data_IF_774608017885
#
_entry.id   IF_774608017885
#
_cell.length_a   1.000
_cell.length_b   1.000
_cell.length_c   1.000
_cell.angle_alpha   90.00
_cell.angle_beta   90.00
_cell.angle_gamma   90.00
#
_symmetry.space_group_name_H-M   'P 1'
#
loop_
_entity.id
_entity.type
_entity.pdbx_description
1 polymer ?
#
# COMPACT_ATOMS: atom_id res chain seq x y z
N UNK A 1 -11.20 -11.11 13.23
CA UNK A 1 -11.62 -10.84 14.32
C UNK A 1 -11.29 -10.02 15.14
N UNK A 2 -11.71 -10.04 15.88
CA UNK A 2 -11.82 -8.88 17.21
C UNK A 2 -10.88 -9.37 18.31
N UNK A 3 -9.76 -8.65 18.71
CA UNK A 3 -8.85 -8.99 19.80
C UNK A 3 -9.64 -8.64 21.20
N UNK A 4 -9.03 -9.55 22.95
CA UNK A 4 -9.50 -9.26 23.49
C UNK A 4 -10.47 -10.04 24.10
N UNK A 5 -10.93 -10.69 23.28
CA UNK A 5 -12.40 -11.89 23.97
C UNK A 5 -11.75 -13.38 24.11
N UNK A 6 -12.26 -14.35 24.96
CA UNK A 6 -12.17 -15.24 25.28
C UNK A 6 -12.44 -16.58 24.15
N UNK A 7 -13.61 -16.05 23.55
CA UNK A 7 -13.61 -16.76 22.60
C UNK A 7 -13.86 -16.07 20.90
N UNK A 8 -13.27 -16.49 19.60
CA UNK A 8 -13.08 -16.36 18.81
C UNK A 8 -14.54 -15.00 18.10
N UNK A 9 -14.32 -14.10 18.10
CA UNK A 9 -14.87 -12.93 18.24
C UNK A 9 -15.24 -12.61 16.70
N UNK A 10 -16.27 -12.76 15.92
CA UNK A 10 -16.45 -11.65 14.36
C UNK A 10 -16.92 -10.70 14.44
N UNK A 11 -16.38 -9.58 13.88
CA UNK A 11 -16.93 -8.39 13.57
C UNK A 11 -17.64 -8.32 12.13
N UNK A 12 -18.86 -8.27 11.40
CA UNK A 12 -19.98 -8.25 10.63
C UNK A 12 -19.71 -6.95 10.02
N UNK A 13 -19.46 -5.82 9.01
CA UNK A 13 -20.57 -5.01 8.08
C UNK A 13 -20.90 -5.96 7.22
N UNK A 14 -22.54 -5.69 7.29
CA UNK A 14 -23.41 -6.27 6.21
C UNK A 14 -24.69 -4.77 5.93
N UNK A 15 -24.88 -5.38 4.72
CA UNK A 15 -26.07 -4.03 4.02
C UNK A 15 -27.33 -4.83 4.09
N UNK A 16 -28.46 -4.40 4.81
CA UNK A 16 -30.00 -4.43 4.48
C UNK A 16 -30.89 -4.36 3.97
N UNK A 17 -31.55 -5.30 3.26
CA UNK A 17 -32.62 -4.60 2.45
C UNK A 17 -32.93 -3.19 2.18
N UNK A 18 -33.28 -2.28 2.86
CA UNK A 18 -33.24 -1.19 3.08
C UNK A 18 -31.69 0.19 2.63
N UNK A 19 -30.79 -0.75 2.00
CA UNK A 19 -29.48 -0.26 1.71
C UNK A 19 -28.78 0.28 2.63
N UNK A 20 -29.37 0.20 4.10
CA UNK A 20 -28.62 0.82 5.60
C UNK A 20 -27.21 -0.50 5.41
N UNK A 21 -25.89 -0.06 6.11
CA UNK A 21 -25.31 -0.61 7.26
C UNK A 21 -25.33 -0.64 8.29
N UNK A 22 -24.52 -1.91 8.75
CA UNK A 22 -25.11 -2.44 10.23
C UNK A 22 -23.36 -2.89 10.65
N UNK A 23 -23.11 -2.98 12.16
CA UNK A 23 -22.10 -3.90 12.37
C UNK A 23 -22.36 -4.99 13.54
N UNK A 24 -22.70 -6.02 12.80
CA UNK A 24 -22.57 -7.22 14.09
C UNK A 24 -22.13 -8.03 14.15
N UNK A 25 -21.80 -8.23 16.06
CA UNK A 25 -20.83 -9.00 16.40
C UNK A 25 -21.16 -10.34 16.29
N UNK A 26 -20.49 -11.83 16.70
CA UNK A 26 -20.60 -13.22 16.92
C UNK A 26 -19.18 -13.49 17.33
N UNK A 27 -19.76 -14.35 18.35
CA UNK A 27 -19.13 -15.50 18.96
C UNK A 27 -19.39 -16.75 18.16
N UNK A 28 -18.12 -17.43 17.80
CA UNK A 28 -17.84 -18.95 17.31
C UNK A 28 -17.66 -20.18 18.45
N UNK A 29 -18.68 -20.72 18.41
CA UNK A 29 -18.72 -22.40 19.42
C UNK A 29 -18.32 -22.90 19.07
N UNK A 30 -17.08 -23.38 18.98
CA UNK A 30 -16.66 -24.75 18.51
C UNK A 30 -16.94 -26.01 19.16
N UNK A 31 -17.72 -26.13 20.15
CA UNK A 31 -18.16 -26.67 20.96
C UNK A 31 -19.76 -27.03 19.94
N UNK A 32 -20.50 -26.29 19.57
CA UNK A 32 -21.90 -26.87 19.38
C UNK A 32 -21.68 -26.31 17.69
N UNK A 33 -20.63 -25.80 17.08
CA UNK A 33 -20.57 -26.04 15.78
C UNK A 33 -21.86 -24.57 15.21
N UNK A 34 -21.72 -23.61 15.65
CA UNK A 34 -22.32 -22.50 15.45
C UNK A 34 -21.79 -21.45 16.35
N UNK A 35 -22.70 -20.20 15.47
CA UNK A 35 -22.52 -18.78 15.80
C UNK A 35 -23.44 -18.53 17.32
N UNK A 36 -23.26 -17.73 18.08
CA UNK A 36 -23.60 -17.22 19.26
C UNK A 36 -23.41 -15.92 19.01
N UNK A 37 -24.68 -15.04 19.63
CA UNK A 37 -24.53 -13.16 19.47
C UNK A 37 -23.56 -13.01 20.27
N UNK A 38 -22.60 -12.01 19.43
CA UNK A 38 -21.54 -11.26 19.97
C UNK A 38 -22.19 -10.58 20.40
N UNK A 39 -20.94 -9.63 21.75
CA UNK A 39 -20.97 -8.97 22.63
C UNK A 39 -21.90 -7.73 22.11
N UNK A 40 -21.59 -6.95 21.13
CA UNK A 40 -22.25 -5.98 20.96
C UNK A 40 -22.88 -5.64 19.41
N UNK A 41 -23.44 -4.60 18.84
CA UNK A 41 -24.18 -4.19 17.58
C UNK A 41 -24.01 -2.93 17.42
N UNK A 42 -23.90 -2.62 16.33
CA UNK A 42 -23.97 -0.82 15.53
C UNK A 42 -24.81 -0.88 14.28
N UNK A 43 -25.89 -0.12 14.83
CA UNK A 43 -26.98 -0.12 13.54
C UNK A 43 -26.67 1.23 12.87
N UNK A 44 -27.11 1.63 11.64
CA UNK A 44 -26.74 2.44 11.05
C UNK A 44 -25.35 3.06 11.20
N UNK A 45 -24.66 2.50 10.57
CA UNK A 45 -23.29 3.01 10.27
C UNK A 45 -22.86 3.88 8.58
N UNK A 46 -22.55 4.77 8.49
CA UNK A 46 -21.79 5.17 7.04
C UNK A 46 -22.25 4.44 6.14
N UNK A 47 -22.89 4.29 5.33
CA UNK A 47 -23.55 3.97 4.24
C UNK A 47 -22.57 3.70 2.80
N UNK A 48 -21.37 4.55 3.34
CA UNK A 48 -19.77 4.47 2.52
C UNK A 48 -18.93 3.44 3.04
N UNK A 49 -19.60 2.57 4.35
CA UNK A 49 -18.32 2.01 5.15
C UNK A 49 -18.28 0.65 4.18
N UNK A 50 -16.84 0.56 3.86
CA UNK A 50 -16.56 -0.54 3.13
C UNK A 50 -15.08 -1.42 3.80
N UNK A 51 -14.84 -0.89 5.40
CA UNK A 51 -13.56 -2.05 5.81
C UNK A 51 -14.04 -1.85 7.20
N UNK A 52 -13.40 -3.03 7.84
CA UNK A 52 -13.54 -3.15 9.42
C UNK A 52 -11.99 -3.50 9.51
N UNK A 53 -10.79 -2.24 10.60
CA UNK A 53 -10.00 -2.89 10.99
C UNK A 53 -10.08 -3.31 12.44
N UNK A 54 -9.91 -4.71 13.02
CA UNK A 54 -9.66 -4.86 14.61
C UNK A 54 -8.89 -4.24 15.08
N UNK A 55 -8.61 -3.55 15.92
CA UNK A 55 -7.99 -2.85 16.93
C UNK A 55 -6.86 -3.83 18.11
N UNK A 56 -5.70 -4.11 18.74
CA UNK A 56 -5.15 -5.20 18.86
C UNK A 56 -5.43 -5.04 20.99
N UNK A 57 -5.55 -5.55 21.19
CA UNK A 57 -5.37 -5.22 22.90
C UNK A 57 -3.87 -4.44 23.01
N UNK A 58 -4.18 -3.77 24.53
CA UNK A 58 -5.34 -3.43 25.55
C UNK A 58 -6.59 -2.51 25.01
N UNK A 59 -6.49 -1.81 24.23
CA UNK A 59 -7.79 -1.00 23.48
C UNK A 59 -9.12 -2.03 22.81
N UNK A 60 -8.70 -2.92 22.21
CA UNK A 60 -9.88 -3.46 21.71
C UNK A 60 -10.44 -2.71 20.81
N UNK A 61 -11.83 -3.35 20.41
CA UNK A 61 -12.96 -2.56 19.54
C UNK A 61 -12.02 -2.85 18.03
N UNK A 62 -13.01 -2.14 17.20
CA UNK A 62 -12.62 -1.63 15.92
C UNK A 62 -12.78 -0.62 15.23
N UNK A 63 -11.77 -0.66 14.02
CA UNK A 63 -11.89 0.75 13.54
C UNK A 63 -12.51 0.41 12.33
N UNK A 64 -14.04 1.46 12.10
CA UNK A 64 -14.45 0.90 10.90
C UNK A 64 -14.30 2.58 9.61
N UNK A 65 -13.96 1.94 8.72
CA UNK A 65 -13.53 3.10 7.41
C UNK A 65 -14.30 3.19 6.30
N UNK A 66 -15.26 4.31 6.56
CA UNK A 66 -16.46 4.62 5.78
C UNK A 66 -15.04 5.47 3.82
N UNK A 67 -16.13 6.41 3.71
CA UNK A 67 -15.75 6.83 2.44
C UNK A 67 -15.80 8.46 2.91
N UNK A 68 -16.70 8.90 4.05
CA UNK A 68 -16.35 10.18 4.37
C UNK A 68 -16.68 10.67 5.85
N UNK A 69 -15.78 9.16 6.75
CA UNK A 69 -15.84 9.10 7.82
C UNK A 69 -15.22 8.01 8.13
N UNK A 70 -14.08 7.85 9.42
CA UNK A 70 -13.40 6.82 9.85
C UNK A 70 -14.00 6.86 11.97
N UNK A 71 -14.42 5.62 12.04
CA UNK A 71 -14.61 6.05 13.45
C UNK A 71 -14.40 4.62 13.96
N UNK A 72 -13.68 4.71 15.14
CA UNK A 72 -13.44 3.66 16.28
C UNK A 72 -14.35 3.23 17.17
N UNK A 73 -15.29 1.77 17.16
CA UNK A 73 -16.06 1.66 17.80
C UNK A 73 -15.64 0.06 18.69
N UNK A 74 -16.12 0.23 20.22
CA UNK A 74 -15.61 -0.25 21.04
C UNK A 74 -17.09 -0.49 21.83
N UNK A 75 -17.97 -1.41 21.86
CA UNK A 75 -19.39 -1.50 22.41
C UNK A 75 -19.40 -2.38 23.87
N UNK A 76 -18.04 -3.13 24.03
CA UNK A 76 -17.80 -3.35 25.31
C UNK A 76 -17.83 -2.04 26.41
N UNK A 77 -17.49 -1.11 25.78
CA UNK A 77 -17.09 0.36 26.56
C UNK A 77 -17.86 1.19 26.53
N UNK A 78 -18.60 0.72 25.63
CA UNK A 78 -19.31 2.49 25.07
C UNK A 78 -18.81 3.24 24.50
N UNK A 79 -17.69 3.03 24.16
CA UNK A 79 -16.85 4.15 23.36
C UNK A 79 -16.67 4.58 21.82
N UNK A 80 -17.11 5.04 21.59
CA UNK A 80 -17.49 5.65 20.09
C UNK A 80 -16.30 7.11 19.29
N UNK A 81 -15.61 7.02 18.83
CA UNK A 81 -15.00 8.17 18.79
C UNK A 81 -14.66 8.56 16.32
N UNK A 82 -15.43 9.48 15.74
CA UNK A 82 -15.74 9.58 15.01
C UNK A 82 -15.26 10.85 14.54
N UNK A 83 -13.97 10.53 13.11
CA UNK A 83 -13.93 11.67 12.33
C UNK A 83 -14.32 12.10 11.08
N UNK A 84 -14.00 13.24 10.51
CA UNK A 84 -14.37 13.08 8.99
C UNK A 84 -12.90 13.47 8.11
N UNK A 85 -13.36 12.91 6.90
CA UNK A 85 -12.39 12.99 5.83
C UNK A 85 -12.60 13.50 4.45
N UNK A 86 -12.00 14.02 3.68
CA UNK A 86 -12.71 14.53 2.18
C UNK A 86 -13.08 12.65 1.61
N UNK A 87 -13.67 13.02 0.84
CA UNK A 87 -14.68 11.81 0.22
C UNK A 87 -13.32 11.43 -0.60
N UNK A 88 -13.17 9.89 -0.49
CA UNK A 88 -12.12 8.98 -1.03
C UNK A 88 -12.35 7.57 -0.67
N UNK A 89 -12.22 6.89 -1.07
CA UNK A 89 -12.10 5.46 -1.17
C UNK A 89 -11.18 4.80 -0.92
N UNK A 90 -11.04 4.30 0.79
CA UNK A 90 -9.64 3.60 1.42
C UNK A 90 -9.81 1.98 0.55
N UNK A 91 -8.89 1.40 -0.12
CA UNK A 91 -8.52 0.59 -0.37
C UNK A 91 -7.67 -0.63 -0.25
N UNK A 92 -6.50 0.00 1.09
CA UNK A 92 -5.60 -1.11 1.72
C UNK A 92 -5.46 -0.17 2.62
N UNK A 93 -5.23 -1.14 3.88
CA UNK A 93 -4.33 -0.59 5.16
C UNK A 93 -3.42 -1.51 5.43
N UNK A 94 -2.94 -0.58 7.12
CA UNK A 94 -1.24 -1.42 7.63
C UNK A 94 -1.46 -1.17 8.66
N UNK A 95 -0.78 -2.13 9.44
CA UNK A 95 -0.96 -1.63 11.26
C UNK A 95 0.92 -1.22 11.12
N UNK A 96 1.21 -0.34 11.82
CA UNK A 96 2.93 0.32 11.85
C UNK A 96 3.03 -0.23 13.71
N UNK A 97 2.13 0.40 14.34
CA UNK A 97 2.88 0.04 15.66
C UNK A 97 2.16 -1.68 16.41
N UNK A 98 2.50 -2.64 17.16
CA UNK A 98 2.02 -3.94 17.68
C UNK A 98 0.85 -3.56 18.48
N UNK A 99 0.83 -2.36 19.43
CA UNK A 99 0.11 -1.82 20.45
C UNK A 99 -1.34 -0.96 19.13
N UNK A 100 -1.12 -0.95 18.07
CA UNK A 100 -2.33 -0.32 17.05
C UNK A 100 -2.43 1.15 17.76
N UNK A 101 -1.65 1.61 17.72
CA UNK A 101 -1.51 3.08 17.51
C UNK A 101 -1.73 4.05 16.45
N UNK A 102 -0.45 3.38 15.18
CA UNK A 102 -1.05 4.23 14.22
C UNK A 102 -0.99 3.02 12.64
N UNK A 103 -2.07 3.51 12.08
CA UNK A 103 -2.07 2.74 10.42
C UNK A 103 -1.74 3.59 9.54
N UNK A 104 -1.41 3.11 8.25
CA UNK A 104 -1.58 3.51 7.36
C UNK A 104 -2.70 3.33 6.27
N UNK A 105 -3.28 4.25 5.80
CA UNK A 105 -4.63 3.95 4.99
C UNK A 105 -3.99 4.57 3.62
N UNK A 106 -4.04 3.42 2.54
CA UNK A 106 -3.86 3.74 1.27
C UNK A 106 -5.28 3.92 0.49
N UNK A 107 -5.66 5.12 -0.37
CA UNK A 107 -6.85 5.03 -1.29
C UNK A 107 -6.42 4.60 -2.98
N UNK A 108 -7.74 5.00 -3.46
CA UNK A 108 -7.83 4.16 -5.05
C UNK A 108 -6.95 5.01 -5.96
N UNK A 109 -7.04 6.53 -5.23
CA UNK A 109 -6.00 7.76 -5.82
C UNK A 109 -4.53 7.62 -5.47
N UNK A 110 -3.92 6.67 -5.02
CA UNK A 110 -2.54 6.37 -3.95
C UNK A 110 -2.07 7.54 -3.30
N UNK A 111 -3.10 8.22 -2.85
CA UNK A 111 -2.87 8.60 -1.38
C UNK A 111 -2.87 8.26 -0.39
N UNK A 112 -1.65 7.98 0.73
CA UNK A 112 -1.22 7.75 1.39
C UNK A 112 -1.40 8.58 3.02
N UNK A 113 -1.83 7.84 3.76
CA UNK A 113 -2.86 8.75 4.92
C UNK A 113 -1.64 7.91 6.56
N UNK A 114 -1.61 8.41 6.83
CA UNK A 114 -1.48 7.79 8.78
C UNK A 114 -2.78 8.58 9.74
N UNK A 115 -3.20 7.14 9.99
CA UNK A 115 -4.60 7.07 10.87
C UNK A 115 -4.00 6.64 12.70
N UNK A 116 -3.37 8.31 13.48
CA UNK A 116 -3.32 7.94 14.76
C UNK A 116 -4.69 7.25 15.76
N UNK A 117 -4.84 7.11 16.96
CA UNK A 117 -5.43 6.66 17.94
C UNK A 117 -4.81 7.07 19.17
N UNK A 118 -5.37 8.00 19.50
CA UNK A 118 -4.60 8.92 20.99
C UNK A 118 -5.63 7.96 21.58
N UNK A 119 -4.43 7.55 22.55
CA UNK A 119 -5.04 7.04 23.93
C UNK A 119 -4.37 7.28 24.99
N UNK A 120 -5.71 7.39 26.15
CA UNK A 120 -4.91 7.12 27.58
C UNK A 120 -5.54 6.04 28.57
N UNK A 121 -4.21 5.26 28.65
CA UNK A 121 -4.29 3.98 29.20
C UNK A 121 -5.17 3.10 28.30
N UNK A 122 -6.05 2.63 28.75
CA UNK A 122 -7.16 1.60 27.97
C UNK A 122 -8.34 2.35 27.11
N UNK A 123 -8.15 3.75 27.16
CA UNK A 123 -9.94 4.36 26.75
C UNK A 123 -9.08 5.03 25.21
N UNK A 124 -9.59 5.24 23.90
CA UNK A 124 -9.33 6.41 23.18
C UNK A 124 -9.88 7.39 23.57
N UNK A 125 -9.18 8.69 23.55
CA UNK A 125 -8.95 10.04 23.69
C UNK A 125 -9.80 10.73 22.02
N UNK A 126 -9.40 10.22 20.87
CA UNK A 126 -9.71 11.23 20.20
C UNK A 126 -9.21 10.26 18.63
N UNK A 127 -9.15 10.73 17.50
CA UNK A 127 -8.81 10.24 16.12
C UNK A 127 -8.00 11.24 14.82
N UNK A 128 -6.96 10.99 14.76
CA UNK A 128 -6.25 12.30 13.96
C UNK A 128 -5.39 11.68 12.66
N UNK A 129 -6.14 11.92 11.57
CA UNK A 129 -5.80 11.89 10.25
C UNK A 129 -4.83 12.49 9.21
N UNK A 130 -3.71 12.51 9.34
CA UNK A 130 -2.65 13.24 8.53
C UNK A 130 -2.15 12.52 7.12
N UNK A 131 -2.61 13.54 6.62
CA UNK A 131 -1.65 13.26 4.74
C UNK A 131 -0.05 12.91 4.78
N UNK A 132 0.05 11.60 4.51
CA UNK A 132 1.38 11.37 4.03
C UNK A 132 2.12 11.86 2.81
N UNK A 133 1.84 11.82 2.02
CA UNK A 133 2.00 11.69 0.51
C UNK A 133 1.52 10.89 -1.17
N UNK A 134 2.16 10.80 -1.68
CA UNK A 134 1.77 9.97 -3.24
C UNK A 134 2.68 8.98 -3.04
N UNK A 135 2.17 7.63 -3.87
CA UNK A 135 2.31 6.06 -3.74
C UNK A 135 1.68 5.28 -4.78
N UNK A 136 2.27 4.29 -5.43
CA UNK A 136 1.36 3.60 -6.20
C UNK A 136 0.15 3.68 -5.88
N UNK A 137 -1.12 2.93 -6.35
CA UNK A 137 -2.82 2.24 -6.41
C UNK A 137 -2.45 1.34 -5.11
N UNK A 138 -2.24 1.55 -3.71
CA UNK A 138 -1.80 -0.18 -2.49
C UNK A 138 -3.22 -0.32 -2.44
N UNK A 139 -2.43 -1.89 -3.26
CA UNK A 139 -3.94 -3.05 -2.79
C UNK A 139 -3.22 -3.66 -1.68
N UNK A 140 -2.24 -3.73 -1.27
CA UNK A 140 -1.78 -4.20 0.51
C UNK A 140 -0.52 -3.29 0.62
N UNK A 141 -0.44 -2.54 2.00
CA UNK A 141 0.32 -1.87 2.82
C UNK A 141 1.19 -3.18 3.76
N UNK A 142 2.22 -2.76 3.96
CA UNK A 142 3.16 -3.54 4.95
C UNK A 142 4.11 -2.99 5.73
N UNK A 143 4.14 -2.71 7.00
CA UNK A 143 5.20 -1.85 7.40
C UNK A 143 5.99 -3.02 7.86
N UNK A 144 7.38 -2.86 7.46
CA UNK A 144 8.50 -3.41 7.93
C UNK A 144 9.13 -3.01 9.05
N UNK A 145 10.32 -1.75 9.52
CA UNK A 145 10.77 -1.95 10.40
C UNK A 145 11.18 0.22 10.03
N UNK A 146 11.18 0.64 10.92
CA UNK A 146 12.77 2.28 10.61
C UNK A 146 11.89 2.80 9.29
N UNK A 147 10.54 2.94 9.14
CA UNK A 147 10.07 4.13 8.89
C UNK A 147 9.93 3.23 7.08
N UNK A 148 10.33 2.32 7.46
CA UNK A 148 10.41 1.35 5.91
C UNK A 148 8.73 0.72 5.57
N UNK A 149 8.35 1.23 4.35
CA UNK A 149 6.78 0.39 3.87
C UNK A 149 7.02 0.07 2.66
N UNK A 150 6.39 -1.59 2.31
CA UNK A 150 6.51 -2.11 1.50
C UNK A 150 4.25 -1.56 0.87
N UNK A 151 4.68 -1.28 -0.31
CA UNK A 151 3.40 -0.51 -1.07
C UNK A 151 3.05 -1.69 -2.19
N UNK A 152 2.27 -2.47 -1.68
CA UNK A 152 1.88 -3.91 -3.29
C UNK A 152 0.96 -3.17 -4.13
N UNK A 153 0.89 -2.89 -5.24
CA UNK A 153 0.03 -2.55 -5.97
C UNK A 153 -0.57 -3.26 -6.77
N UNK A 154 -1.57 -3.52 -7.40
CA UNK A 154 -1.93 -4.73 -8.55
C UNK A 154 -2.49 -3.96 -9.85
N UNK A 155 -2.11 -2.51 -10.01
CA UNK A 155 -2.41 -1.78 -11.35
C UNK A 155 -1.35 -0.93 -11.41
N UNK A 156 -0.06 -0.94 -10.66
CA UNK A 156 1.52 -0.02 -11.09
C UNK A 156 2.26 -0.96 -10.71
N UNK A 157 3.50 -0.22 -10.51
CA UNK A 157 4.54 -0.54 -10.04
C UNK A 157 4.39 -1.03 -8.34
N UNK A 158 4.99 -1.92 -7.51
CA UNK A 158 5.24 -2.01 -6.49
C UNK A 158 6.40 -0.92 -6.01
N UNK A 159 6.31 -0.30 -4.45
CA UNK A 159 6.85 0.22 -4.13
C UNK A 159 7.71 -0.03 -2.91
N UNK A 160 8.82 -0.02 -2.86
CA UNK A 160 9.42 0.15 -1.22
C UNK A 160 9.53 1.58 -0.81
N UNK A 161 8.91 2.24 -0.16
CA UNK A 161 9.19 3.20 0.36
C UNK A 161 9.62 3.86 1.71
N UNK A 162 10.09 4.98 2.28
CA UNK A 162 10.89 5.27 3.54
C UNK A 162 9.89 6.47 3.98
N UNK A 163 9.26 6.46 5.15
CA UNK A 163 8.14 7.46 5.99
C UNK A 163 9.46 8.88 6.57
N UNK A 164 9.52 9.80 6.05
CA UNK A 164 10.43 10.90 6.78
C UNK A 164 9.52 11.81 8.06
N UNK A 165 9.95 11.99 9.29
CA UNK A 165 9.62 12.92 10.05
C UNK A 165 8.57 14.11 9.71
N UNK A 166 9.77 14.91 8.97
CA UNK A 166 9.56 16.37 8.12
C UNK A 166 9.24 15.74 6.63
N UNK A 167 8.26 16.89 6.36
CA UNK A 167 8.12 17.11 5.01
C UNK A 167 8.95 18.13 4.10
N UNK A 168 8.52 17.37 2.55
CA UNK A 168 9.98 17.65 1.88
C UNK A 168 9.18 18.88 1.38
N UNK A 169 10.06 19.72 0.12
CA UNK A 169 9.28 20.94 -0.36
C UNK A 169 7.97 20.39 -1.15
N UNK A 170 7.60 19.16 -1.80
CA UNK A 170 6.70 18.99 -1.87
C UNK A 170 5.10 18.87 -1.11
N UNK A 171 5.18 18.81 0.25
CA UNK A 171 4.39 18.55 1.55
C UNK A 171 4.06 16.80 1.55
N UNK A 172 5.24 16.51 0.74
CA UNK A 172 5.41 14.93 0.96
C UNK A 172 6.13 13.96 2.19
N UNK A 173 5.67 13.56 2.84
CA UNK A 173 7.06 12.63 4.12
C UNK A 173 7.04 11.49 3.48
N UNK A 174 6.68 11.18 1.88
CA UNK A 174 7.49 9.66 1.49
C UNK A 174 8.50 9.89 0.64
N UNK A 175 9.47 9.05 0.81
CA UNK A 175 10.58 8.77 -0.09
C UNK A 175 10.52 7.21 -0.85
N UNK A 176 10.39 7.00 -2.20
CA UNK A 176 10.73 5.83 -2.75
C UNK A 176 12.13 5.46 -2.95
N UNK A 177 12.02 4.69 -2.12
CA UNK A 177 13.75 3.90 -2.34
C UNK A 177 13.29 2.33 -3.39
N UNK A 178 12.40 1.91 -3.66
CA UNK A 178 12.62 0.81 -4.60
C UNK A 178 11.65 0.70 -5.41
N UNK A 179 11.29 0.74 -6.58
CA UNK A 179 10.40 0.20 -7.76
C UNK A 179 10.08 -1.07 -8.68
N UNK A 180 9.23 -1.74 -8.22
CA UNK A 180 9.58 -3.42 -8.41
C UNK A 180 8.09 -3.41 -9.66
N UNK A 181 8.70 -3.62 -11.32
CA UNK A 181 7.75 -3.92 -12.51
C UNK A 181 6.95 -3.84 -11.99
N UNK A 182 5.35 -4.13 -12.64
CA UNK A 182 4.47 -4.88 -12.61
C UNK A 182 3.32 -4.27 -13.99
N UNK A 183 3.62 -5.51 -14.80
CA UNK A 183 2.24 -5.69 -16.13
C UNK A 183 1.49 -5.52 -16.03
N UNK A 184 0.87 -5.42 -14.86
CA UNK A 184 -0.97 -5.77 -14.45
C UNK A 184 -1.67 -4.62 -14.52
N UNK A 185 -2.71 -4.75 -14.87
CA UNK A 185 -3.49 -5.37 -15.88
C UNK A 185 -2.71 -4.90 -17.00
N UNK A 186 -2.85 -5.95 -17.99
CA UNK A 186 -2.41 -6.07 -19.37
C UNK A 186 -3.57 -6.23 -20.21
N UNK A 187 -3.90 -4.65 -20.70
CA UNK A 187 -5.35 -4.07 -21.11
C UNK A 187 -5.48 -4.71 -22.70
N UNK A 188 -4.30 -4.29 -23.41
CA UNK A 188 -4.27 -4.34 -24.88
C UNK A 188 -2.28 -4.38 -24.86
N UNK A 189 -1.97 -5.58 -26.10
CA UNK A 189 -0.74 -5.81 -26.25
C UNK A 189 -0.29 -5.69 -28.05
N UNK A 190 1.07 -5.75 -28.62
CA UNK A 190 1.00 -5.96 -30.01
C UNK A 190 2.79 -6.30 -29.71
N UNK A 191 2.68 -7.28 -30.88
CA UNK A 191 4.21 -7.66 -31.16
C UNK A 191 4.83 -6.98 -32.40
N UNK A 192 6.18 -6.64 -32.11
CA UNK A 192 6.60 -5.67 -32.72
C UNK A 192 8.13 -6.68 -33.35
N UNK A 193 8.20 -6.09 -34.35
CA UNK A 193 10.46 -6.57 -34.47
C UNK A 193 11.02 -5.11 -34.86
N UNK A 194 11.12 -4.13 -33.32
CA UNK A 194 11.31 -3.01 -34.51
C UNK A 194 12.84 -2.92 -34.69
N UNK A 195 14.23 -4.06 -33.98
CA UNK A 195 15.02 -3.91 -34.58
C UNK A 195 15.92 -4.71 -35.77
N UNK A 196 13.99 -5.24 -36.58
CA UNK A 196 14.42 -6.15 -37.74
C UNK A 196 15.67 -7.15 -37.63
N UNK A 197 15.66 -7.36 -36.49
CA UNK A 197 16.77 -8.62 -35.68
C UNK A 197 15.93 -10.15 -35.95
N UNK A 198 14.52 -9.82 -36.20
CA UNK A 198 13.97 -11.31 -36.18
C UNK A 198 13.32 -11.77 -34.72
N UNK A 199 13.62 -10.67 -34.00
CA UNK A 199 13.72 -11.10 -32.60
C UNK A 199 12.21 -10.09 -31.64
N UNK A 200 11.15 -10.44 -31.77
CA UNK A 200 9.62 -9.72 -32.12
C UNK A 200 9.93 -9.44 -30.42
N UNK A 201 9.50 -8.12 -29.98
CA UNK A 201 9.04 -7.49 -28.88
C UNK A 201 7.97 -7.49 -28.63
N UNK A 202 7.06 -7.51 -27.50
CA UNK A 202 6.25 -7.18 -26.76
C UNK A 202 5.72 -6.04 -26.21
N UNK A 203 4.88 -5.09 -26.76
CA UNK A 203 4.24 -3.47 -26.41
C UNK A 203 2.68 -3.88 -25.61
N UNK A 204 2.86 -3.47 -24.57
CA UNK A 204 1.89 -3.54 -23.55
C UNK A 204 1.14 -2.30 -22.88
N UNK A 205 0.03 -2.03 -23.18
CA UNK A 205 -0.97 -1.53 -22.44
C UNK A 205 -1.10 -1.73 -20.93
N UNK A 206 -0.06 -1.32 -20.04
CA UNK A 206 -0.30 -1.79 -18.95
C UNK A 206 -0.59 -0.77 -17.89
N UNK A 207 -1.28 -1.34 -16.51
CA UNK A 207 -1.96 -0.42 -15.46
C UNK A 207 -2.94 -0.12 -15.38
N UNK A 208 -3.62 0.80 -14.96
CA UNK A 208 -4.58 1.79 -14.75
C UNK A 208 -4.69 3.23 -14.06
N UNK A 209 -5.39 3.84 -14.76
CA UNK A 209 -5.59 5.43 -13.99
C UNK A 209 -3.94 5.99 -14.22
N UNK A 210 -3.68 6.77 -12.54
CA UNK A 210 -2.29 7.03 -12.63
C UNK A 210 -1.08 6.30 -12.43
N UNK A 211 -1.89 5.08 -12.81
CA UNK A 211 -0.42 3.91 -12.85
C UNK A 211 -0.10 3.59 -14.34
N UNK A 212 -1.12 3.94 -15.04
CA UNK A 212 -0.90 3.91 -16.46
C UNK A 212 -0.17 3.51 -17.25
N UNK A 213 0.98 2.98 -18.04
CA UNK A 213 1.91 2.94 -18.57
C UNK A 213 2.06 1.91 -19.89
N UNK A 214 3.24 2.52 -20.81
CA UNK A 214 3.52 1.25 -21.71
C UNK A 214 4.59 0.53 -21.75
N UNK A 215 4.26 -0.82 -21.87
CA UNK A 215 5.58 -1.54 -21.57
C UNK A 215 6.24 -2.21 -22.77
N UNK A 216 7.46 -2.12 -22.66
CA UNK A 216 8.06 -3.19 -23.74
C UNK A 216 8.72 -4.34 -23.07
N UNK A 217 8.50 -5.87 -23.21
CA UNK A 217 8.76 -6.91 -22.97
C UNK A 217 9.83 -7.55 -24.41
N UNK A 218 11.35 -7.70 -24.31
CA UNK A 218 11.72 -8.17 -24.77
C UNK A 218 12.86 -9.62 -24.84
N UNK A 219 12.45 -10.52 -25.29
CA UNK A 219 13.67 -11.55 -24.92
C UNK A 219 14.71 -11.20 -24.84
N UNK A 220 15.75 -11.32 -23.81
CA UNK A 220 17.22 -11.39 -23.91
C UNK A 220 17.70 -10.62 -22.38
N UNK A 221 19.13 -10.39 -22.17
CA UNK A 221 19.73 -9.10 -21.31
C UNK A 221 19.34 -7.74 -21.53
N UNK A 222 18.86 -7.28 -20.67
CA UNK A 222 18.88 -5.99 -21.00
C UNK A 222 20.54 -4.84 -21.28
N UNK A 223 21.05 -4.18 -21.85
CA UNK A 223 21.96 -3.38 -21.25
C UNK A 223 21.72 -2.24 -20.34
N UNK A 224 22.15 -1.95 -19.06
CA UNK A 224 21.73 -0.22 -18.63
C UNK A 224 22.91 0.66 -19.09
N UNK A 225 22.35 1.54 -19.73
CA UNK A 225 23.32 2.50 -20.39
C UNK A 225 23.88 3.32 -19.24
N UNK A 226 24.89 3.55 -19.04
CA UNK A 226 25.35 4.26 -18.16
C UNK A 226 26.12 5.44 -18.26
N UNK A 227 26.20 5.26 -20.27
CA UNK A 227 26.97 6.83 -20.60
C UNK A 227 26.90 6.67 -22.41
N UNK A 228 26.63 7.61 -23.10
CA UNK A 228 26.77 7.62 -24.44
C UNK A 228 27.51 8.36 -24.62
N UNK A 229 28.42 8.22 -25.76
CA UNK A 229 29.31 9.00 -26.61
C UNK A 229 29.17 8.52 -28.38
N UNK A 230 28.57 9.47 -29.48
CA UNK A 230 29.65 9.18 -30.90
C UNK A 230 30.76 9.52 -30.89
N UNK A 231 30.83 8.38 -31.37
CA UNK A 231 32.72 7.89 -32.09
C UNK A 231 32.79 7.28 -33.53
N UNK A 232 33.09 8.00 -34.62
CA UNK A 232 32.76 6.96 -35.82
C UNK A 232 33.90 6.48 -36.16
N UNK A 233 33.58 5.16 -36.11
CA UNK A 233 34.78 4.29 -36.97
C UNK A 233 35.53 3.02 -35.56
N UNK A 234 35.02 3.37 -34.60
CA UNK A 234 35.57 2.24 -33.41
C UNK A 234 35.78 0.82 -33.99
N UNK A 235 36.87 0.27 -33.91
CA UNK A 235 37.44 -0.90 -34.13
C UNK A 235 37.81 -1.82 -33.31
N UNK A 236 37.89 -1.59 -31.94
CA UNK A 236 38.05 -2.23 -30.52
C UNK A 236 38.25 -1.15 -29.48
N UNK A 237 37.43 -1.86 -28.01
CA UNK A 237 37.61 -1.17 -26.92
C UNK A 237 38.53 -1.52 -25.97
N UNK A 238 39.57 -1.02 -25.13
CA UNK A 238 39.76 -1.68 -23.58
C UNK A 238 39.99 -0.63 -23.08
N UNK A 239 39.56 -1.40 -22.05
CA UNK A 239 40.17 -0.64 -19.80
C UNK A 239 41.20 -0.97 -20.02
N UNK A 240 41.64 0.02 -19.54
CA UNK A 240 42.77 0.11 -18.63
C UNK A 240 42.78 0.61 -17.13
N UNK A 241 43.82 0.15 -16.73
CA UNK A 241 44.06 0.69 -15.27
C UNK A 241 45.58 1.50 -15.25
N UNK A 242 45.21 2.37 -14.23
CA UNK A 242 46.75 3.62 -14.33
C UNK A 242 47.86 2.60 -13.42
N UNK A 243 47.58 1.71 -12.38
CA UNK A 243 48.37 0.97 -12.06
C UNK A 243 47.70 -0.87 -11.52
N UNK A 244 48.85 -1.81 -11.34
CA UNK A 244 48.21 -2.89 -11.45
C UNK A 244 47.59 -2.93 -9.98
N UNK A 245 47.87 -2.28 -9.13
CA UNK A 245 47.34 -1.97 -7.70
C UNK A 245 45.72 -1.38 -7.21
N UNK A 246 45.85 -0.49 -8.69
CA UNK A 246 44.16 0.45 -8.65
C UNK A 246 42.96 -0.63 -8.75
N UNK A 247 41.72 0.16 -8.65
CA UNK A 247 40.55 -0.89 -7.77
C UNK A 247 40.22 -0.63 -9.07
N UNK A 248 39.97 0.22 -9.74
CA UNK A 248 39.26 0.98 -10.96
C UNK A 248 40.03 1.17 -12.09
N UNK A 249 39.28 0.82 -13.39
CA UNK A 249 39.79 1.56 -14.85
C UNK A 249 40.07 2.72 -14.65
N UNK A 250 40.73 3.41 -15.51
CA UNK A 250 40.66 4.99 -15.23
C UNK A 250 40.75 5.25 -17.15
N UNK A 251 41.29 4.20 -17.86
CA UNK A 251 41.60 4.62 -19.56
C UNK A 251 40.64 3.96 -20.34
N UNK A 252 39.96 4.58 -21.01
CA UNK A 252 39.30 3.82 -22.31
C UNK A 252 40.03 3.89 -23.32
N UNK A 253 40.74 3.19 -23.86
CA UNK A 253 41.43 3.47 -25.08
C UNK A 253 40.40 2.34 -26.24
N UNK A 254 40.03 3.57 -27.61
CA UNK A 254 39.82 3.04 -29.26
C UNK A 254 40.73 3.08 -30.04
N UNK A 255 40.56 2.16 -30.88
CA UNK A 255 41.21 1.69 -32.27
C UNK A 255 40.13 2.37 -33.47
#
# INVERSE_FOLDING_TARGET
>A
FLYGYAQPTIVLLYQDPKELRHLKTYQVSTKDKDFIAGPWSQTGVEIGATMIIPVPTPIGGCILLGEQTISYLNGDKGDTKTIHMDITVIRAWGKIDEDGRRYLLGDHLGQLYVLVLEFDGNKVLGLKLDTLGETSSAKTITYLDSGVVFIGSCFGDSQLIRLHPDKDENDSNIEVLESFTNLGPIQDFCVVDLERQGQGQVVTCSGTLKDGSLRVVRNGIGINEQAAVELPGIKGLWSLRESIEAQYDKYLIQS
#
